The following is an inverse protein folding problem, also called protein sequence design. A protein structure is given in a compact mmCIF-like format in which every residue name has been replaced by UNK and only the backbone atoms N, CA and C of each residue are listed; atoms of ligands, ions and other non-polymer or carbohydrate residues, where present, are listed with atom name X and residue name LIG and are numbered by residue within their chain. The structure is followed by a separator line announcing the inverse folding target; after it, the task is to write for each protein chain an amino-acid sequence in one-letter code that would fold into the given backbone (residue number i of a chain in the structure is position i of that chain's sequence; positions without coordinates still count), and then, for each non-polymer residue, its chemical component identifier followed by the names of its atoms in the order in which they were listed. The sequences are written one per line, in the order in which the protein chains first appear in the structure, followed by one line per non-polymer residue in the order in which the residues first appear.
data_IF_934244686377
#
_entry.id   IF_934244686377
#
_cell.length_a   1.000
_cell.length_b   1.000
_cell.length_c   1.000
_cell.angle_alpha   90.00
_cell.angle_beta   90.00
_cell.angle_gamma   90.00
#
_symmetry.space_group_name_H-M   'P 1'
#
loop_
_entity.id
_entity.type
_entity.pdbx_description
1 polymer ?
#
# COMPACT_ATOMS: atom_id res chain seq x y z
N UNK A 1 -23.09 21.00 13.96
CA UNK A 1 -23.22 18.73 14.84
C UNK A 1 -22.13 18.43 13.33
N UNK A 2 -21.69 18.03 13.26
CA UNK A 2 -20.64 17.25 12.05
C UNK A 2 -20.92 15.65 12.31
N UNK A 3 -22.03 14.96 11.40
CA UNK A 3 -21.91 13.53 11.65
C UNK A 3 -20.41 12.49 11.01
N UNK A 4 -20.81 11.44 11.95
CA UNK A 4 -19.73 10.64 12.04
C UNK A 4 -19.50 10.04 10.14
N UNK A 5 -18.90 9.51 9.94
CA UNK A 5 -18.90 8.91 8.38
C UNK A 5 -19.41 7.74 8.17
N UNK A 6 -20.32 7.48 7.36
CA UNK A 6 -21.11 6.69 7.04
C UNK A 6 -20.72 5.02 7.36
N UNK A 7 -21.65 3.67 7.15
CA UNK A 7 -21.04 2.77 6.83
C UNK A 7 -20.38 2.73 5.45
N UNK A 8 -19.05 1.42 5.37
CA UNK A 8 -18.64 1.05 4.18
C UNK A 8 -19.54 1.10 2.84
N UNK A 9 -19.40 1.41 2.00
CA UNK A 9 -20.40 1.31 0.51
C UNK A 9 -19.64 0.96 -0.93
N UNK A 10 -19.90 -0.17 -1.70
CA UNK A 10 -19.78 -0.32 -2.67
C UNK A 10 -19.54 0.90 -3.17
N UNK A 11 -18.42 1.41 -4.64
CA UNK A 11 -18.36 2.48 -4.76
C UNK A 11 -19.35 2.38 -6.35
N UNK A 12 -20.10 3.09 -6.67
CA UNK A 12 -20.89 3.81 -7.32
C UNK A 12 -20.08 4.26 -8.81
N UNK A 13 -21.29 4.19 -9.76
CA UNK A 13 -20.20 5.16 -11.31
C UNK A 13 -20.30 6.82 -10.91
N UNK A 14 -21.24 7.04 -10.12
CA UNK A 14 -21.01 8.51 -9.21
C UNK A 14 -19.45 8.72 -8.25
N UNK A 15 -19.40 7.86 -7.62
CA UNK A 15 -18.31 7.90 -6.57
C UNK A 15 -17.08 7.75 -7.73
N UNK A 16 -16.79 6.62 -8.22
CA UNK A 16 -16.14 6.54 -9.67
C UNK A 16 -15.73 7.96 -10.34
N UNK A 17 -16.89 8.64 -10.94
CA UNK A 17 -16.82 10.09 -11.62
C UNK A 17 -16.28 11.44 -10.61
N UNK A 18 -16.00 11.18 -9.83
CA UNK A 18 -15.77 12.21 -8.51
C UNK A 18 -14.32 11.70 -8.51
N UNK A 19 -13.86 10.64 -8.50
CA UNK A 19 -12.32 10.09 -8.64
C UNK A 19 -11.84 10.50 -9.80
N UNK A 20 -12.65 10.71 -10.57
CA UNK A 20 -12.01 10.84 -12.21
C UNK A 20 -11.67 12.08 -12.07
N UNK A 21 -12.52 13.17 -11.66
CA UNK A 21 -12.04 14.16 -11.68
C UNK A 21 -11.31 15.35 -10.78
N UNK A 22 -10.78 14.05 -9.74
CA UNK A 22 -9.64 14.52 -9.08
C UNK A 22 -8.25 13.88 -9.25
N UNK A 23 -8.52 12.85 -10.41
CA UNK A 23 -7.38 11.99 -10.66
C UNK A 23 -5.17 12.95 -11.02
N UNK A 24 -6.07 14.09 -11.48
CA UNK A 24 -4.96 14.97 -12.36
C UNK A 24 -4.14 15.14 -10.60
N UNK A 25 -5.00 16.43 -9.88
CA UNK A 25 -4.31 16.73 -8.27
C UNK A 25 -3.66 15.41 -7.53
N UNK A 26 -4.76 14.43 -7.66
CA UNK A 26 -4.02 12.89 -6.96
C UNK A 26 -2.66 12.93 -7.51
N UNK A 27 -2.33 12.55 -8.83
CA UNK A 27 -0.92 12.37 -9.32
C UNK A 27 0.32 13.45 -9.43
N UNK A 28 -0.42 14.63 -9.12
CA UNK A 28 0.65 16.11 -8.61
C UNK A 28 0.73 15.91 -7.47
N UNK A 29 -0.09 15.50 -6.32
CA UNK A 29 0.07 15.27 -5.19
C UNK A 29 1.05 14.19 -4.65
N UNK A 30 1.04 13.08 -5.41
CA UNK A 30 1.91 12.00 -4.87
C UNK A 30 2.47 12.16 -5.55
N UNK A 31 3.07 12.82 -7.12
CA UNK A 31 4.10 12.65 -7.96
C UNK A 31 4.32 11.10 -8.71
N UNK A 32 3.31 10.75 -9.05
CA UNK A 32 3.13 9.74 -9.78
C UNK A 32 1.95 9.48 -10.66
N UNK A 33 1.90 8.83 -11.44
CA UNK A 33 0.67 8.73 -12.61
C UNK A 33 -0.22 7.56 -12.75
N UNK A 34 -1.34 6.81 -12.61
CA UNK A 34 -2.03 5.83 -12.81
C UNK A 34 -2.84 5.20 -13.56
N UNK A 35 -2.00 4.39 -14.13
CA UNK A 35 -2.85 3.50 -15.48
C UNK A 35 -3.89 2.98 -15.06
N UNK A 36 -4.21 2.49 -13.45
CA UNK A 36 -5.76 2.07 -13.10
C UNK A 36 -6.17 3.01 -12.14
N UNK A 37 -7.33 3.39 -11.82
CA UNK A 37 -7.75 4.02 -11.01
C UNK A 37 -9.24 4.30 -10.92
N UNK A 38 -9.46 2.99 -10.26
CA UNK A 38 -11.07 2.14 -9.78
C UNK A 38 -11.57 2.91 -8.84
N UNK A 39 -12.38 3.55 -8.32
CA UNK A 39 -12.64 2.90 -6.75
C UNK A 39 -13.69 1.89 -6.75
N UNK A 40 -13.26 1.53 -5.30
CA UNK A 40 -14.03 0.53 -4.66
C UNK A 40 -14.71 0.15 -3.64
N UNK A 41 -14.19 1.27 -2.72
CA UNK A 41 -15.34 1.15 -1.38
C UNK A 41 -15.20 2.94 -0.61
N UNK A 42 -16.25 3.43 -0.45
CA UNK A 42 -16.50 4.51 0.30
C UNK A 42 -17.27 4.69 1.12
N UNK A 43 -17.08 5.79 1.88
CA UNK A 43 -17.71 6.11 3.64
C UNK A 43 -18.08 7.89 2.88
N UNK A 44 -19.22 8.41 3.27
CA UNK A 44 -19.66 9.74 2.86
C UNK A 44 -19.59 10.76 4.45
N UNK A 45 -19.48 11.60 4.80
CA UNK A 45 -20.00 12.76 5.92
C UNK A 45 -20.60 13.60 5.17
N UNK A 46 -21.58 13.99 5.51
CA UNK A 46 -22.05 15.17 5.48
C UNK A 46 -21.73 16.16 6.66
N UNK A 47 -21.74 17.36 6.09
CA UNK A 47 -20.66 19.04 6.57
C UNK A 47 -21.62 20.19 5.74
N UNK A 48 -20.96 21.12 5.55
CA UNK A 48 -21.38 22.43 4.57
C UNK A 48 -21.14 22.02 3.34
N UNK A 49 -21.47 20.35 2.53
CA UNK A 49 -20.63 20.33 2.00
C UNK A 49 -20.80 18.74 2.09
N UNK A 50 -20.34 17.56 1.44
CA UNK A 50 -20.33 16.09 1.46
C UNK A 50 -18.79 15.70 1.26
N UNK A 51 -17.86 15.23 2.33
CA UNK A 51 -16.98 14.42 2.59
C UNK A 51 -17.00 13.28 1.94
N UNK A 52 -16.44 12.55 0.82
CA UNK A 52 -16.22 11.17 0.46
C UNK A 52 -14.46 10.75 0.67
N UNK A 53 -15.05 9.22 1.61
CA UNK A 53 -13.68 8.89 1.59
C UNK A 53 -13.47 7.56 0.73
N UNK A 54 -12.76 7.67 0.03
CA UNK A 54 -12.74 6.55 -1.23
C UNK A 54 -11.41 5.92 -1.53
N UNK A 55 -11.81 4.32 -1.31
CA UNK A 55 -10.75 3.67 -1.55
C UNK A 55 -10.74 3.28 -3.11
N UNK A 56 -9.34 3.52 -3.62
CA UNK A 56 -9.09 3.54 -5.05
C UNK A 56 -7.88 2.45 -5.57
N UNK A 57 -8.88 1.27 -6.06
CA UNK A 57 -7.27 0.18 -6.82
C UNK A 57 -6.74 0.87 -7.76
N UNK A 58 -5.37 1.01 -7.62
CA UNK A 58 -4.57 1.58 -8.77
C UNK A 58 -3.42 0.69 -9.57
N UNK A 59 -3.70 -0.55 -9.30
CA UNK A 59 -3.43 -1.82 -10.19
C UNK A 59 -2.47 -2.45 -8.84
N UNK A 60 -2.38 -3.73 -9.60
CA UNK A 60 -1.60 -4.68 -9.15
C UNK A 60 -2.71 -5.28 -7.32
N UNK A 61 -2.27 -4.86 -6.18
CA UNK A 61 -2.81 -4.74 -4.65
C UNK A 61 -3.09 -3.57 -4.43
N UNK A 62 -2.65 -2.45 -4.74
CA UNK A 62 -2.57 -1.52 -4.34
C UNK A 62 -3.53 -0.19 -4.68
N UNK A 63 -3.88 -0.21 -3.54
CA UNK A 63 -4.61 1.07 -2.92
C UNK A 63 -4.31 2.49 -2.86
N UNK A 64 -5.41 3.78 -2.97
CA UNK A 64 -4.88 5.00 -2.32
C UNK A 64 -6.49 5.03 -1.46
N UNK A 65 -6.23 5.64 -0.19
CA UNK A 65 -7.46 6.35 0.15
C UNK A 65 -7.52 7.75 0.12
N UNK A 66 -8.62 8.58 -0.63
CA UNK A 66 -8.68 9.68 -1.16
C UNK A 66 -9.78 10.42 -0.25
N UNK A 67 -9.86 11.57 -0.10
CA UNK A 67 -10.81 12.45 0.59
C UNK A 67 -11.33 13.50 -0.39
N UNK A 68 -12.53 12.93 -0.68
CA UNK A 68 -12.91 13.84 -2.07
C UNK A 68 -13.95 15.09 -1.24
N UNK A 69 -14.16 16.56 -1.29
CA UNK A 69 -15.14 16.81 -1.17
C UNK A 69 -16.07 17.52 -2.11
N UNK A 70 -17.27 17.37 -1.84
CA UNK A 70 -17.83 18.05 -2.94
C UNK A 70 -18.93 19.75 -1.89
N UNK A 71 -19.23 20.47 -2.49
CA UNK A 71 -19.36 21.50 -1.91
C UNK A 71 -21.11 21.53 -2.21
N UNK A 72 -22.19 21.69 -1.28
CA UNK A 72 -23.75 22.46 -1.47
C UNK A 72 -23.96 22.25 -3.34
N UNK A 73 -25.25 22.16 -3.80
CA UNK A 73 -25.93 22.67 -4.81
C UNK A 73 -25.63 24.13 -5.24
N UNK A 74 -26.46 24.93 -3.90
CA UNK A 74 -26.54 26.32 -4.07
C UNK A 74 -25.04 26.77 -4.47
N UNK A 75 -24.04 26.09 -3.88
CA UNK A 75 -22.57 26.95 -4.00
C UNK A 75 -21.80 26.46 -5.34
N UNK A 76 -22.66 25.37 -6.49
CA UNK A 76 -22.00 25.17 -7.92
C UNK A 76 -21.45 23.83 -7.63
N UNK A 77 -21.24 23.08 -6.82
CA UNK A 77 -21.13 21.34 -6.80
C UNK A 77 -19.77 21.29 -7.14
N UNK A 78 -18.78 22.44 -6.77
CA UNK A 78 -17.47 21.74 -6.73
C UNK A 78 -17.09 20.62 -6.11
N UNK A 79 -16.08 19.76 -7.05
CA UNK A 79 -15.69 18.86 -6.39
C UNK A 79 -13.79 19.65 -6.30
N UNK A 80 -13.27 18.51 -4.78
CA UNK A 80 -12.17 19.19 -4.87
C UNK A 80 -11.34 17.63 -4.19
N UNK A 81 -10.11 17.90 -4.11
CA UNK A 81 -9.39 16.87 -3.21
C UNK A 81 -8.88 17.59 -1.90
N UNK A 82 -9.50 16.91 -0.51
CA UNK A 82 -9.07 17.23 0.47
C UNK A 82 -7.64 16.13 1.08
N UNK A 83 -7.64 15.38 0.49
CA UNK A 83 -5.86 14.37 0.82
C UNK A 83 -5.96 13.69 0.40
N UNK A 84 -4.84 12.98 -0.17
CA UNK A 84 -4.71 11.17 -0.41
C UNK A 84 -4.00 10.59 0.42
N UNK A 85 -4.00 9.38 0.76
CA UNK A 85 -2.96 8.77 1.35
C UNK A 85 -2.78 7.56 0.62
N UNK A 86 -1.40 7.28 0.45
CA UNK A 86 -0.77 6.61 -0.33
C UNK A 86 -1.06 5.63 0.68
N UNK A 87 -1.57 4.07 0.37
CA UNK A 87 -1.37 2.66 1.29
C UNK A 87 0.00 2.78 1.88
N UNK A 88 -0.38 2.89 3.49
CA UNK A 88 0.55 2.72 4.77
C UNK A 88 2.09 2.14 3.62
N UNK A 89 2.75 3.52 3.57
CA UNK A 89 4.21 2.90 3.21
C UNK A 89 4.52 1.93 4.74
N UNK A 90 4.83 0.38 4.94
CA UNK A 90 5.19 -0.74 5.48
C UNK A 90 6.44 -0.18 5.64
N UNK A 91 7.10 0.29 6.79
CA UNK A 91 8.49 0.57 7.49
C UNK A 91 9.28 -0.42 7.61
N UNK A 92 9.68 -0.94 6.66
CA UNK A 92 10.34 -2.43 6.58
C UNK A 92 11.50 -2.63 7.40
N UNK A 93 12.31 -3.02 8.15
CA UNK A 93 13.02 -2.95 9.19
C UNK A 93 14.46 -3.65 9.44
N UNK A 94 13.95 -4.39 7.66
CA UNK A 94 15.29 -4.95 7.29
C UNK A 94 15.94 -4.30 6.51
N UNK A 95 15.96 -2.76 6.13
CA UNK A 95 16.66 -2.61 4.72
C UNK A 95 18.17 -2.79 4.80
N UNK A 96 18.81 -2.90 6.33
CA UNK A 96 19.92 -2.58 6.84
C UNK A 96 20.66 -4.61 6.68
N UNK A 97 19.87 -5.20 6.03
CA UNK A 97 19.81 -6.41 6.13
C UNK A 97 20.05 -6.83 4.93
N UNK A 98 18.92 -6.23 3.93
CA UNK A 98 19.30 -6.20 2.48
C UNK A 98 20.40 -5.48 1.60
N UNK A 99 20.43 -4.34 2.31
CA UNK A 99 22.11 -3.84 1.95
C UNK A 99 23.13 -4.57 2.02
N UNK A 100 23.40 -5.58 3.47
CA UNK A 100 24.58 -6.09 3.38
C UNK A 100 24.57 -7.62 2.73
N UNK A 101 23.39 -8.06 2.67
CA UNK A 101 23.20 -8.79 1.55
C UNK A 101 22.94 -8.96 -0.08
N UNK A 102 22.96 -7.95 -0.47
CA UNK A 102 23.17 -7.54 -2.13
C UNK A 102 24.20 -6.79 -2.24
N UNK A 103 25.38 -6.40 -1.29
CA UNK A 103 26.48 -5.57 -1.28
C UNK A 103 26.05 -4.16 -2.10
N UNK A 104 24.76 -3.79 -2.01
CA UNK A 104 23.87 -3.05 -2.80
C UNK A 104 23.73 -1.69 -1.57
N UNK A 105 23.71 -0.09 -2.08
CA UNK A 105 22.93 0.94 -1.18
C UNK A 105 21.68 1.26 -2.06
N UNK A 106 20.69 1.15 -1.25
CA UNK A 106 19.16 1.42 -1.72
C UNK A 106 18.90 3.43 -0.94
N UNK A 107 19.13 4.21 -1.93
CA UNK A 107 18.17 5.68 -1.57
C UNK A 107 17.51 5.73 -1.72
N UNK A 108 15.86 4.94 -2.16
CA UNK A 108 15.08 4.56 -2.31
C UNK A 108 14.93 3.46 -1.40
N UNK A 109 13.97 2.88 -0.25
CA UNK A 109 13.63 1.46 -0.12
C UNK A 109 11.92 1.78 0.50
N UNK A 110 11.55 1.62 -0.25
CA UNK A 110 10.24 1.65 -0.09
C UNK A 110 9.04 0.54 0.05
N UNK A 111 8.35 -0.11 0.86
CA UNK A 111 7.55 -1.29 1.12
C UNK A 111 6.15 -0.63 0.03
N UNK A 112 5.73 -1.39 -0.89
CA UNK A 112 4.95 -0.91 -1.77
C UNK A 112 3.12 -2.00 -1.41
N UNK A 113 3.78 -3.25 -1.26
CA UNK A 113 2.57 -4.54 -0.78
C UNK A 113 3.41 -5.99 -0.32
N UNK A 114 2.85 -6.42 0.26
CA UNK A 114 3.07 -7.63 1.40
C UNK A 114 2.06 -8.22 1.19
N UNK A 115 2.16 -10.04 1.34
CA UNK A 115 1.41 -11.19 1.57
C UNK A 115 1.82 -11.86 2.94
N UNK A 116 1.03 -11.99 3.74
CA UNK A 116 1.79 -13.30 4.69
C UNK A 116 1.21 -14.45 4.71
N UNK A 117 1.63 -15.41 5.40
CA UNK A 117 1.57 -16.45 5.86
C UNK A 117 2.07 -16.99 7.34
N UNK A 118 1.05 -17.31 8.04
CA UNK A 118 1.23 -17.90 9.34
C UNK A 118 1.58 -19.46 9.69
N UNK A 119 2.69 -19.06 10.21
CA UNK A 119 3.24 -20.46 10.45
C UNK A 119 3.48 -20.69 12.28
N UNK A 120 4.77 -21.02 12.64
CA UNK A 120 4.95 -20.70 14.30
C UNK A 120 5.78 -19.46 14.56
N UNK A 121 5.18 -18.54 13.49
CA UNK A 121 5.43 -16.84 13.07
C UNK A 121 4.79 -16.69 12.54
N UNK A 122 5.11 -15.54 11.34
CA UNK A 122 4.69 -14.88 10.38
C UNK A 122 5.80 -14.88 9.18
N UNK A 123 5.37 -15.81 8.26
CA UNK A 123 6.21 -15.07 7.05
C UNK A 123 5.64 -14.24 6.41
N UNK A 124 6.37 -13.25 5.84
CA UNK A 124 6.00 -11.89 5.05
C UNK A 124 6.84 -11.81 3.77
N UNK A 125 5.51 -11.92 2.41
CA UNK A 125 6.84 -11.73 1.04
C UNK A 125 6.34 -10.13 0.98
N UNK A 126 7.29 -9.34 0.46
CA UNK A 126 6.98 -7.85 0.78
C UNK A 126 7.60 -7.77 -0.52
N UNK A 127 7.27 -6.65 -1.31
CA UNK A 127 7.55 -6.33 -2.63
C UNK A 127 8.14 -4.53 -1.79
N UNK A 128 9.21 -3.96 -2.39
CA UNK A 128 9.57 -3.14 -1.82
C UNK A 128 10.23 -1.95 -3.30
N UNK A 129 10.04 -0.89 -3.16
CA UNK A 129 10.33 -0.08 -4.85
C UNK A 129 11.85 0.09 -4.30
N UNK A 130 12.54 0.13 -5.39
CA UNK A 130 14.16 0.73 -4.79
C UNK A 130 14.82 1.96 -5.40
N UNK A 131 13.83 2.03 -6.16
CA UNK A 131 14.23 3.25 -7.57
C UNK A 131 14.00 3.51 -8.74
N UNK A 132 13.41 4.46 -9.82
CA UNK A 132 13.05 4.20 -10.87
C UNK A 132 11.80 3.36 -11.03
N UNK A 133 11.73 2.30 -11.67
CA UNK A 133 10.83 1.42 -11.90
C UNK A 133 11.51 -0.20 -11.30
N UNK A 134 12.47 -0.20 -10.85
CA UNK A 134 13.40 -1.49 -9.79
C UNK A 134 12.67 -1.45 -8.42
N UNK A 135 12.08 -2.87 -8.35
CA UNK A 135 11.76 -3.10 -7.03
C UNK A 135 12.60 -4.55 -6.89
N UNK A 136 12.59 -4.91 -5.55
CA UNK A 136 12.93 -6.15 -4.92
C UNK A 136 12.14 -6.73 -4.30
N UNK A 137 11.85 -7.88 -4.22
CA UNK A 137 11.23 -9.04 -3.11
C UNK A 137 11.72 -9.30 -2.25
N UNK A 138 11.14 -9.23 -0.77
CA UNK A 138 11.79 -9.69 0.20
C UNK A 138 11.34 -10.85 0.75
N UNK A 139 11.59 -12.11 1.40
CA UNK A 139 10.95 -12.76 2.05
C UNK A 139 11.61 -12.96 4.03
N UNK A 140 10.70 -12.08 4.29
CA UNK A 140 11.06 -12.11 5.82
C UNK A 140 10.09 -12.69 7.05
N UNK A 141 11.15 -13.34 7.82
CA UNK A 141 9.76 -13.85 9.06
C UNK A 141 10.30 -13.09 10.11
N UNK A 142 8.97 -12.94 11.04
CA UNK A 142 8.48 -12.53 12.33
C UNK A 142 8.17 -13.54 13.34
N UNK A 143 8.86 -13.63 14.33
CA UNK A 143 8.39 -14.72 15.50
C UNK A 143 6.85 -13.88 16.17
N UNK A 144 6.27 -14.72 17.18
CA UNK A 144 5.43 -14.38 17.26
C UNK A 144 5.40 -13.86 18.92
N UNK A 145 4.76 -12.94 19.10
CA UNK A 145 4.58 -11.40 20.04
C UNK A 145 5.27 -11.79 21.24
N UNK A 146 5.26 -13.12 21.94
CA UNK A 146 5.62 -13.72 23.02
C UNK A 146 7.00 -14.56 23.08
N UNK A 147 7.64 -14.72 21.84
CA UNK A 147 8.87 -14.80 21.88
C UNK A 147 9.57 -12.93 20.90
N UNK A 148 9.54 -12.59 21.33
CA UNK A 148 9.75 -10.85 21.72
C UNK A 148 9.71 -10.38 19.84
N UNK A 149 9.19 -11.04 19.00
CA UNK A 149 9.00 -10.10 18.02
C UNK A 149 9.77 -10.01 17.01
N UNK A 150 10.87 -10.71 17.36
CA UNK A 150 11.84 -10.49 16.48
C UNK A 150 11.88 -10.68 14.91
N UNK A 151 12.24 -9.56 14.03
CA UNK A 151 12.18 -9.86 12.50
C UNK A 151 13.61 -10.23 11.65
N UNK A 152 13.67 -11.12 10.89
CA UNK A 152 14.71 -11.25 10.14
C UNK A 152 14.19 -11.84 8.74
N UNK A 153 15.47 -11.24 7.90
CA UNK A 153 15.21 -11.34 6.40
C UNK A 153 15.90 -13.09 6.14
N UNK A 154 15.13 -13.59 5.27
CA UNK A 154 15.39 -14.65 4.95
C UNK A 154 15.60 -14.80 3.70
N UNK A 155 15.20 -14.27 2.57
CA UNK A 155 15.46 -13.60 1.23
C UNK A 155 15.31 -12.58 0.28
N UNK A 156 16.03 -12.46 -0.64
CA UNK A 156 15.96 -10.92 -1.49
C UNK A 156 15.67 -11.90 -3.16
N UNK A 157 15.14 -11.35 -3.67
CA UNK A 157 14.95 -11.33 -5.56
C UNK A 157 14.95 -10.29 -5.38
N UNK A 158 15.92 -9.89 -6.27
CA UNK A 158 16.59 -8.55 -7.36
C UNK A 158 15.81 -8.34 -8.55
N UNK A 159 16.04 -7.09 -9.47
CA UNK A 159 15.89 -7.44 -10.67
C UNK A 159 14.16 -7.00 -10.91
N UNK A 160 13.00 -6.89 -9.47
CA UNK A 160 11.92 -6.90 -10.04
C UNK A 160 11.42 -5.89 -10.52
N UNK A 161 10.09 -6.05 -10.78
CA UNK A 161 8.96 -4.62 -11.47
C UNK A 161 8.05 -4.53 -10.80
N UNK A 162 7.11 -3.56 -10.72
CA UNK A 162 5.72 -2.90 -10.05
C UNK A 162 4.92 -4.60 -10.39
N UNK A 163 5.00 -5.01 -11.80
CA UNK A 163 4.03 -5.77 -11.79
C UNK A 163 4.13 -7.41 -11.98
N UNK A 164 5.70 -7.34 -11.14
CA UNK A 164 6.02 -8.66 -11.09
C UNK A 164 5.42 -9.62 -9.74
N UNK A 165 4.76 -10.40 -9.91
CA UNK A 165 3.88 -11.13 -8.78
C UNK A 165 5.07 -11.69 -7.88
N UNK A 166 4.26 -11.54 -6.49
CA UNK A 166 4.96 -12.14 -5.25
C UNK A 166 4.43 -13.67 -5.19
N UNK A 167 5.09 -14.55 -4.51
CA UNK A 167 4.83 -16.22 -4.51
C UNK A 167 6.01 -16.96 -3.84
N UNK A 168 5.12 -17.43 -2.78
CA UNK A 168 5.79 -17.82 -1.25
C UNK A 168 6.74 -19.33 -2.14
N UNK A 169 6.55 -19.98 -2.84
CA UNK A 169 7.09 -20.90 -3.99
C UNK A 169 8.47 -20.57 -4.36
N UNK A 170 8.85 -19.34 -4.69
CA UNK A 170 9.43 -18.47 -5.51
C UNK A 170 10.76 -18.67 -4.61
N UNK A 171 10.83 -18.85 -3.17
CA UNK A 171 11.81 -18.65 -2.43
C UNK A 171 12.12 -19.81 -1.84
N UNK A 172 13.51 -20.64 -2.23
CA UNK A 172 13.63 -21.60 -1.55
C UNK A 172 13.11 -22.49 -0.33
N UNK A 173 13.75 -23.50 0.45
CA UNK A 173 12.89 -23.79 1.61
C UNK A 173 13.49 -22.90 2.49
N UNK A 174 13.15 -22.48 3.82
CA UNK A 174 13.57 -21.77 4.66
C UNK A 174 14.05 -22.59 5.37
N UNK A 175 15.97 -22.72 5.11
CA UNK A 175 16.46 -23.29 6.16
C UNK A 175 16.45 -22.90 7.29
N UNK A 176 15.48 -24.07 7.98
CA UNK A 176 15.42 -23.37 9.82
C UNK A 176 17.11 -23.66 10.22
N UNK A 177 17.63 -22.46 10.69
CA UNK A 177 18.48 -22.42 11.37
C UNK A 177 18.45 -23.48 12.81
N UNK A 178 19.40 -24.52 12.65
CA UNK A 178 19.76 -25.59 13.26
C UNK A 178 19.49 -24.68 14.87
N UNK A 179 18.51 -25.35 15.69
CA UNK A 179 18.77 -25.19 17.08
C UNK A 179 20.15 -26.08 17.34
N UNK A 180 21.06 -24.93 18.09
CA UNK A 180 22.20 -25.67 18.50
C UNK A 180 21.59 -26.27 19.85
N UNK A 181 22.25 -27.08 20.34
CA UNK A 181 22.40 -27.65 21.78
C UNK A 181 22.56 -27.23 22.87
#
# INVERSE_FOLDING_TARGET
MTGGPSEVMEASEYVQELCNGVKASVEGETKQTYDVFVAKEYRSQMMSGTNYFIKVHVGGDEHLHLRVFKTLPCNGEEVSLHGVQESKTLNCPVKASVEGKTNQKYDVFVAKSYKSQVVNGVNYLIKVHVGGDDYIHLCVYKTLPFNGGLVSLNGVQESKTLNSPIDFFKFGPVEKSEELP
#
